data_IF_761534522705
#
_entry.id   IF_761534522705
#
_cell.length_a   1.000
_cell.length_b   1.000
_cell.length_c   1.000
_cell.angle_alpha   90.00
_cell.angle_beta   90.00
_cell.angle_gamma   90.00
#
_symmetry.space_group_name_H-M   'P 1'
#
loop_
_entity.id
_entity.type
_entity.pdbx_description
1 polymer ?
#
# COMPACT_ATOMS: atom_id res chain seq x y z
N UNK A 1 -18.11 -3.26 8.83
CA UNK A 1 -18.26 -4.14 7.88
C UNK A 1 -16.61 -3.77 7.17
N UNK A 2 -15.99 -4.25 6.25
CA UNK A 2 -14.85 -4.00 5.79
C UNK A 2 -14.54 -3.35 4.33
N UNK A 3 -13.83 -2.95 3.77
CA UNK A 3 -13.37 -2.27 2.78
C UNK A 3 -11.86 -2.90 2.35
N UNK A 4 -11.93 -3.40 1.40
CA UNK A 4 -10.66 -3.68 0.65
C UNK A 4 -9.94 -3.04 -0.30
N UNK A 5 -8.73 -2.62 -0.68
CA UNK A 5 -8.03 -2.57 -1.63
C UNK A 5 -6.89 -3.08 -2.01
N UNK A 6 -6.34 -2.81 -3.26
CA UNK A 6 -5.11 -3.45 -2.91
C UNK A 6 -4.18 -2.68 -4.65
N UNK A 7 -3.07 -2.29 -4.37
CA UNK A 7 -2.06 -2.38 -5.06
C UNK A 7 -0.99 -3.62 -5.93
N UNK A 8 -1.22 -3.76 -7.37
CA UNK A 8 -0.22 -4.90 -6.98
C UNK A 8 0.99 -4.70 -8.44
N UNK A 9 1.92 -5.45 -8.01
CA UNK A 9 2.80 -5.11 -8.75
C UNK A 9 3.88 -3.91 -8.43
N UNK A 10 3.90 -3.14 -7.49
CA UNK A 10 4.17 -1.70 -6.95
C UNK A 10 5.75 -2.04 -7.25
N UNK A 11 6.65 -1.20 -8.17
CA UNK A 11 8.26 -1.69 -8.09
C UNK A 11 9.23 -1.19 -6.93
N UNK A 12 9.04 -2.07 -5.61
CA UNK A 12 9.65 -2.05 -4.65
C UNK A 12 10.18 -3.14 -3.95
N UNK A 13 10.87 -3.15 -3.01
CA UNK A 13 11.27 -4.04 -2.04
C UNK A 13 10.52 -3.86 -1.19
N UNK A 14 9.46 -5.60 -0.95
CA UNK A 14 8.44 -5.75 0.49
C UNK A 14 8.91 -4.89 1.23
N UNK A 15 10.25 -5.42 2.16
CA UNK A 15 11.28 -4.66 3.02
C UNK A 15 10.79 -3.44 3.42
N UNK A 16 11.00 -2.95 2.08
CA UNK A 16 11.09 -1.29 2.10
C UNK A 16 9.24 -1.04 2.07
N UNK A 17 8.58 -1.35 1.70
CA UNK A 17 6.93 -0.92 1.81
C UNK A 17 6.70 -1.32 3.02
N UNK A 18 6.82 -2.36 4.06
CA UNK A 18 6.82 -2.83 5.00
C UNK A 18 7.17 -1.52 5.90
N UNK A 19 8.07 -1.28 5.77
CA UNK A 19 8.74 -0.20 7.06
C UNK A 19 7.74 0.96 7.13
N UNK A 20 7.24 1.33 6.01
CA UNK A 20 6.21 2.68 6.10
C UNK A 20 4.92 1.74 6.22
N UNK A 21 4.26 0.85 6.04
CA UNK A 21 3.25 0.23 6.33
C UNK A 21 2.83 -0.21 7.81
N UNK A 22 4.05 -0.65 8.27
CA UNK A 22 4.05 -0.65 9.52
C UNK A 22 3.53 0.73 10.73
N UNK A 23 4.20 2.12 9.76
CA UNK A 23 3.46 2.76 11.01
C UNK A 23 2.51 3.35 10.43
N UNK A 24 1.19 2.97 9.74
CA UNK A 24 0.12 3.31 9.88
C UNK A 24 -1.09 2.54 9.95
N UNK A 25 -0.65 1.33 10.59
CA UNK A 25 -1.40 -0.01 11.14
C UNK A 25 -2.09 0.24 12.09
N UNK A 26 -3.63 0.21 12.28
CA UNK A 26 -4.29 0.56 13.07
C UNK A 26 -4.59 1.72 13.32
N UNK A 27 -4.78 2.98 12.83
CA UNK A 27 -4.18 4.29 12.92
C UNK A 27 -5.48 4.68 11.86
N UNK A 28 -6.49 5.91 12.86
CA UNK A 28 -7.30 6.10 11.60
C UNK A 28 -7.05 6.73 10.10
N UNK A 29 -7.91 6.50 8.98
CA UNK A 29 -7.45 6.42 7.79
C UNK A 29 -6.70 8.30 7.68
N UNK A 30 -7.45 9.34 8.21
CA UNK A 30 -7.16 10.77 8.09
C UNK A 30 -5.69 10.63 8.90
N UNK A 31 -5.27 10.48 9.98
CA UNK A 31 -4.22 10.26 10.70
C UNK A 31 -3.33 9.34 9.60
N UNK A 32 -3.44 8.19 8.97
CA UNK A 32 -2.51 7.72 8.10
C UNK A 32 -1.90 8.86 7.18
N UNK A 33 -2.54 8.95 6.07
CA UNK A 33 -2.72 9.69 5.31
C UNK A 33 -1.79 11.14 5.56
N UNK A 34 -2.45 11.48 6.38
CA UNK A 34 -1.32 12.67 7.26
C UNK A 34 -0.22 12.47 7.29
N UNK A 35 0.13 11.43 8.06
CA UNK A 35 1.23 10.57 8.32
C UNK A 35 2.01 10.60 7.25
N UNK A 36 1.81 9.99 6.07
CA UNK A 36 2.30 9.42 4.86
C UNK A 36 2.59 10.57 3.68
N UNK A 37 2.23 11.93 4.12
CA UNK A 37 2.08 13.17 3.37
C UNK A 37 3.56 13.41 3.61
N UNK A 38 4.19 13.18 5.36
CA UNK A 38 5.12 14.09 6.11
C UNK A 38 6.03 12.75 5.82
N UNK A 39 5.83 12.14 5.19
CA UNK A 39 7.24 10.48 4.97
C UNK A 39 8.09 11.01 4.22
N UNK A 40 9.00 11.15 4.37
CA UNK A 40 10.44 11.21 3.55
C UNK A 40 10.75 9.92 2.51
N UNK A 41 9.73 8.70 2.88
CA UNK A 41 9.88 7.71 1.82
C UNK A 41 8.96 7.98 0.98
N UNK A 42 9.40 7.72 -0.90
CA UNK A 42 9.08 7.59 -1.83
C UNK A 42 7.38 6.59 -1.70
N UNK A 43 7.86 5.65 -1.34
CA UNK A 43 6.69 4.45 -1.07
C UNK A 43 5.44 4.67 -0.09
N UNK A 44 5.49 5.96 0.54
CA UNK A 44 4.22 6.47 1.12
C UNK A 44 3.49 7.00 -0.42
N UNK A 45 4.02 7.69 -1.11
CA UNK A 45 2.91 8.34 -2.17
C UNK A 45 1.77 6.77 -2.75
N UNK A 46 2.15 6.21 -3.23
CA UNK A 46 1.19 4.94 -3.65
C UNK A 46 0.24 4.46 -2.37
N UNK A 47 1.32 4.49 -1.23
CA UNK A 47 0.24 4.37 -0.29
C UNK A 47 -0.74 5.10 0.17
N UNK A 48 -0.50 6.12 -0.16
CA UNK A 48 -1.73 6.95 0.33
C UNK A 48 -2.06 7.05 -0.98
N UNK A 49 -2.23 6.86 -1.61
CA UNK A 49 -3.05 6.55 -3.55
C UNK A 49 -3.99 5.26 -3.15
N UNK A 50 -3.48 4.52 -2.63
CA UNK A 50 -4.50 3.00 -1.86
C UNK A 50 -4.78 3.12 -0.71
N UNK A 51 -4.64 4.06 0.00
CA UNK A 51 -5.64 4.50 1.24
C UNK A 51 -6.90 5.20 0.38
N UNK A 52 -6.65 6.48 -0.55
CA UNK A 52 -7.94 7.00 -1.01
C UNK A 52 -8.59 6.50 -1.98
N UNK A 53 -7.96 5.38 -2.77
CA UNK A 53 -8.87 4.31 -3.35
C UNK A 53 -9.61 3.40 -2.47
N UNK A 54 -9.09 2.79 -1.47
CA UNK A 54 -10.01 1.78 -0.35
C UNK A 54 -11.33 2.93 -0.10
N UNK A 55 -11.02 4.25 0.42
CA UNK A 55 -11.93 5.17 1.13
C UNK A 55 -13.14 5.54 -0.16
N UNK A 56 -12.71 5.51 -1.64
CA UNK A 56 -13.85 5.82 -2.50
C UNK A 56 -14.48 4.16 -2.42
N UNK A 57 -13.79 3.17 -2.24
CA UNK A 57 -14.88 2.21 -2.31
C UNK A 57 -15.85 1.39 -0.92
N UNK A 58 -15.16 2.35 0.07
CA UNK A 58 -16.40 2.62 0.65
C UNK A 58 -17.01 3.47 0.77
N UNK A 59 -17.44 4.71 -0.05
CA UNK A 59 -18.31 5.58 -0.45
C UNK A 59 -19.10 4.92 -1.56
N UNK A 60 -18.94 3.72 -2.29
CA UNK A 60 -19.17 3.46 -3.22
C UNK A 60 -20.16 1.78 -2.76
N UNK A 61 -19.67 1.58 -1.82
CA UNK A 61 -20.83 0.92 -0.93
C UNK A 61 -21.98 1.41 -0.37
N UNK A 62 -21.72 2.52 -0.04
CA UNK A 62 -22.65 3.78 0.66
C UNK A 62 -23.69 3.50 0.35
N UNK A 63 -23.18 4.20 -1.32
CA UNK A 63 -24.49 4.71 -2.65
C UNK A 63 -24.78 3.48 -3.13
N UNK A 64 -24.28 2.39 -3.32
CA UNK A 64 -24.83 1.27 -4.30
C UNK A 64 -25.52 -0.15 -3.40
N UNK A 65 -25.04 -0.07 -1.74
CA UNK A 65 -25.20 -0.75 -1.43
C UNK A 65 -26.13 -0.55 0.19
N UNK A 66 -25.99 0.70 0.24
CA UNK A 66 -27.05 1.63 1.54
C UNK A 66 -26.07 1.05 2.74
N UNK A 67 -24.64 0.80 2.48
CA UNK A 67 -24.23 -0.25 3.56
C UNK A 67 -24.06 0.94 5.05
N UNK A 68 -24.12 2.04 5.04
CA UNK A 68 -24.11 2.79 6.09
C UNK A 68 -23.07 3.05 7.22
N UNK A 69 -21.69 3.09 6.13
CA UNK A 69 -20.53 3.12 6.44
C UNK A 69 -20.14 4.44 6.80
N UNK A 70 -19.73 4.89 8.23
CA UNK A 70 -19.23 6.45 8.75
C UNK A 70 -17.82 6.80 8.12
N UNK A 71 -17.45 6.94 7.11
CA UNK A 71 -16.19 7.87 6.39
C UNK A 71 -15.03 7.94 7.75
N UNK A 72 -15.87 8.89 8.34
CA UNK A 72 -14.90 9.86 9.33
C UNK A 72 -14.43 8.83 10.51
N UNK A 73 -15.23 7.15 10.49
CA UNK A 73 -14.77 6.45 11.76
C UNK A 73 -13.80 5.28 11.08
N UNK A 74 -13.18 5.31 9.91
CA UNK A 74 -12.53 4.06 9.03
C UNK A 74 -11.55 4.26 9.89
N UNK A 75 -10.58 3.00 9.98
CA UNK A 75 -9.46 2.88 10.06
C UNK A 75 -8.80 1.46 9.68
N UNK A 76 -7.25 1.88 9.40
CA UNK A 76 -6.83 0.63 8.57
C UNK A 76 -6.47 -0.64 9.61
N UNK A 77 -7.53 -1.13 9.42
CA UNK A 77 -7.71 -2.34 10.58
C UNK A 77 -6.43 -3.55 10.10
N UNK A 78 -6.19 -3.44 8.61
CA UNK A 78 -5.28 -4.68 8.46
C UNK A 78 -3.90 -4.16 6.94
N UNK A 79 -2.98 -3.63 6.95
CA UNK A 79 -2.25 -3.49 5.61
C UNK A 79 -1.32 -4.63 5.95
N UNK A 80 -0.91 -4.67 4.64
CA UNK A 80 0.34 -5.56 4.75
C UNK A 80 0.98 -6.00 3.18
N UNK A 81 2.03 -6.11 3.03
CA UNK A 81 2.82 -6.81 1.86
C UNK A 81 3.26 -7.39 1.63
N UNK A 82 3.10 -8.41 0.37
CA UNK A 82 3.24 -9.54 -0.19
C UNK A 82 4.53 -9.41 -1.39
N UNK A 83 5.11 -10.65 -1.19
CA UNK A 83 6.12 -10.44 -2.82
C UNK A 83 5.60 -10.66 -3.92
N UNK A 84 5.90 -9.74 -4.73
CA UNK A 84 4.63 -9.52 -6.46
C UNK A 84 6.42 -10.46 -7.28
N UNK A 85 5.64 -10.86 -8.38
CA UNK A 85 6.73 -10.81 -9.22
C UNK A 85 7.94 -10.15 -9.24
N UNK A 86 9.19 -11.10 -9.57
CA UNK A 86 10.40 -10.37 -9.58
C UNK A 86 10.69 -10.81 -11.20
N UNK A 87 11.44 -9.88 -11.44
CA UNK A 87 12.07 -9.60 -12.92
C UNK A 87 13.65 -9.81 -12.29
N UNK A 88 14.17 -10.60 -13.44
CA UNK A 88 15.69 -10.82 -13.82
C UNK A 88 16.34 -10.22 -14.82
N UNK A 89 17.07 -9.19 -14.78
CA UNK A 89 17.83 -8.55 -15.65
C UNK A 89 19.67 -8.36 -15.54
N UNK A 90 20.38 -8.39 -16.13
CA UNK A 90 21.76 -8.86 -16.32
C UNK A 90 21.86 -7.06 -16.72
N UNK A 91 23.34 -6.58 -15.14
CA UNK A 91 23.70 -5.59 -15.12
C UNK A 91 25.77 -5.94 -15.58
N UNK A 92 25.83 -5.02 -16.51
CA UNK A 92 27.52 -5.20 -16.36
C UNK A 92 28.10 -3.90 -15.04
N UNK A 93 29.29 -5.10 -14.91
CA UNK A 93 30.21 -4.55 -13.82
C UNK A 93 31.75 -4.62 -13.91
N UNK A 94 32.28 -4.25 -13.21
CA UNK A 94 33.58 -3.73 -13.32
C UNK A 94 34.53 -5.01 -14.24
N UNK A 95 35.55 -4.78 -15.46
CA UNK A 95 36.36 -5.67 -15.94
C UNK A 95 35.43 -6.65 -16.45
N UNK A 96 34.12 -6.21 -17.24
CA UNK A 96 33.26 -6.96 -18.36
C UNK A 96 32.47 -7.74 -17.90
N UNK A 97 32.75 -7.91 -16.39
CA UNK A 97 31.82 -8.77 -16.15
C UNK A 97 29.71 -8.52 -15.96
N UNK A 98 29.04 -9.48 -16.24
CA UNK A 98 28.06 -9.45 -16.16
C UNK A 98 27.38 -9.92 -14.57
N UNK A 99 26.81 -9.34 -14.11
CA UNK A 99 25.93 -9.64 -12.99
C UNK A 99 24.36 -9.43 -13.13
N UNK A 100 23.74 -10.99 -12.65
CA UNK A 100 22.29 -11.11 -12.44
C UNK A 100 21.72 -10.21 -11.36
N UNK A 101 20.75 -9.12 -11.28
CA UNK A 101 20.11 -8.61 -10.49
C UNK A 101 18.59 -8.31 -10.89
N UNK A 102 18.07 -9.08 -9.25
CA UNK A 102 16.93 -8.83 -9.20
C UNK A 102 16.36 -7.94 -9.34
N UNK A 103 14.68 -7.64 -10.04
CA UNK A 103 13.90 -6.27 -9.55
C UNK A 103 12.95 -6.39 -9.27
N UNK A 104 12.89 -6.26 -7.86
CA UNK A 104 11.35 -7.27 -6.73
C UNK A 104 10.00 -5.80 -7.25
N UNK A 105 8.81 -6.64 -6.82
CA UNK A 105 7.77 -6.09 -6.75
C UNK A 105 7.15 -6.19 -5.58
N UNK A 106 5.77 -5.62 -5.54
CA UNK A 106 5.30 -5.65 -4.28
C UNK A 106 4.02 -5.44 -4.53
N UNK A 107 2.87 -6.26 -3.82
CA UNK A 107 1.20 -6.31 -3.40
C UNK A 107 1.55 -5.95 -2.28
N UNK A 108 0.39 -4.51 -1.87
CA UNK A 108 0.31 -4.01 -1.33
C UNK A 108 -1.41 -4.21 -1.38
N UNK A 109 -1.76 -4.75 0.40
CA UNK A 109 -2.95 -4.97 0.39
C UNK A 109 -3.73 -4.16 1.64
N UNK A 110 -4.50 -3.13 1.73
CA UNK A 110 -5.26 -2.60 2.97
C UNK A 110 -6.98 -3.51 3.01
N UNK A 111 -7.06 -3.12 4.36
CA UNK A 111 -8.45 -3.46 4.85
C UNK A 111 -8.66 -2.58 5.68
N UNK A 112 -10.26 -1.48 5.45
CA UNK A 112 -10.34 -0.59 6.36
C UNK A 112 -11.54 -1.17 6.87
N UNK A 113 -11.78 -0.79 8.45
CA UNK A 113 -12.76 -1.12 8.88
C UNK A 113 -13.45 0.24 9.82
N UNK A 114 -14.86 -0.04 10.11
CA UNK A 114 -15.21 1.49 11.16
C UNK A 114 -14.86 0.83 12.48
N UNK A 115 -14.49 1.81 13.18
CA UNK A 115 -14.80 1.59 14.88
C UNK A 115 -15.57 1.33 15.54
#
# INVERSE_FOLDING_TARGET
MEVKAALKGYRVSPRKARLVVDQIRGKGVEDALNLLDLSPKRVGIPIAQLLRSAVANAEQKNEKARAGIELDNLVVAQIYVDEGPSMWRIRPRAQGRATWVQKRSSNINVVLAER
#
